data_IF_950977907939
#
_entry.id   IF_950977907939
#
_cell.length_a   1.000
_cell.length_b   1.000
_cell.length_c   1.000
_cell.angle_alpha   90.00
_cell.angle_beta   90.00
_cell.angle_gamma   90.00
#
_symmetry.space_group_name_H-M   'P 1'
#
loop_
_entity.id
_entity.type
_entity.pdbx_description
1 polymer ?
#
# COMPACT_ATOMS: atom_id res chain seq x y z
N UNK A 1 -20.22 5.62 -1.25
CA UNK A 1 -19.36 5.14 -0.75
C UNK A 1 -19.05 3.48 -0.22
N UNK A 2 -17.77 3.59 0.00
CA UNK A 2 -17.80 2.00 0.05
C UNK A 2 -16.70 2.12 1.17
N UNK A 3 -16.89 0.95 1.85
CA UNK A 3 -16.43 0.16 3.10
C UNK A 3 -15.04 -0.36 2.86
N UNK A 4 -14.34 -0.13 3.83
CA UNK A 4 -12.69 -0.86 3.64
C UNK A 4 -12.52 -1.90 5.11
N UNK A 5 -12.49 -3.34 5.07
CA UNK A 5 -12.55 -4.23 5.89
C UNK A 5 -10.52 -4.19 6.38
N UNK A 6 -10.10 -4.81 7.11
CA UNK A 6 -8.83 -5.37 6.79
C UNK A 6 -9.00 -6.88 8.14
N UNK A 7 -8.39 -7.80 7.31
CA UNK A 7 -8.47 -9.04 8.34
C UNK A 7 -6.60 -9.71 8.41
N UNK A 8 -6.73 -10.04 9.55
CA UNK A 8 -5.47 -10.94 10.06
C UNK A 8 -5.90 -12.27 9.34
N UNK A 9 -5.24 -12.82 9.09
CA UNK A 9 -5.14 -14.69 8.48
C UNK A 9 -4.14 -14.63 7.20
N UNK A 10 -4.25 -16.20 7.30
CA UNK A 10 -3.84 -16.53 5.88
C UNK A 10 -5.46 -17.20 5.10
N UNK A 11 -6.05 -17.12 5.77
CA UNK A 11 -7.78 -17.32 4.90
C UNK A 11 -7.57 -16.02 4.46
N UNK A 12 -8.25 -16.19 2.86
CA UNK A 12 -9.15 -15.14 1.82
C UNK A 12 -10.60 -14.89 2.57
N UNK A 13 -10.38 -13.87 3.52
CA UNK A 13 -11.94 -13.58 3.75
C UNK A 13 -13.21 -13.22 2.93
N UNK A 14 -12.79 -12.88 1.61
CA UNK A 14 -13.74 -12.80 0.55
C UNK A 14 -12.86 -12.38 -1.34
N UNK A 15 -13.59 -13.22 -1.88
CA UNK A 15 -12.59 -13.26 -3.33
C UNK A 15 -12.16 -12.47 -3.62
N UNK A 16 -12.38 -11.63 -3.46
CA UNK A 16 -11.54 -9.81 -4.34
C UNK A 16 -10.98 -9.15 -2.99
N UNK A 17 -10.59 -10.03 -1.72
CA UNK A 17 -9.74 -9.38 -0.84
C UNK A 17 -8.24 -9.38 -1.34
N UNK A 18 -7.57 -8.24 -0.84
CA UNK A 18 -5.62 -8.26 -1.68
C UNK A 18 -5.18 -8.06 0.00
N UNK A 19 -4.29 -8.65 -0.39
CA UNK A 19 -2.91 -8.89 0.58
C UNK A 19 -1.98 -7.35 0.69
N UNK A 20 -1.91 -7.25 1.86
CA UNK A 20 -0.85 -5.87 1.87
C UNK A 20 -0.29 -6.03 3.16
N UNK A 21 0.94 -5.89 3.04
CA UNK A 21 2.03 -5.81 4.27
C UNK A 21 1.16 -5.90 5.71
N UNK A 22 1.36 -6.45 6.64
CA UNK A 22 0.24 -6.74 7.65
C UNK A 22 1.10 -5.72 8.42
N UNK A 23 2.37 -5.23 8.59
CA UNK A 23 3.22 -4.10 9.39
C UNK A 23 1.82 -2.65 9.20
N UNK A 24 1.24 -2.72 8.39
CA UNK A 24 0.19 -1.67 8.24
C UNK A 24 -0.80 -1.58 9.22
N UNK A 25 -1.13 -2.72 9.70
CA UNK A 25 -2.50 -2.35 10.47
C UNK A 25 -1.87 -1.96 11.67
N UNK A 26 -2.44 -0.94 12.45
CA UNK A 26 -2.12 -0.21 13.78
C UNK A 26 -3.51 -0.05 14.93
N UNK A 27 -3.78 -0.87 15.33
CA UNK A 27 -4.75 -0.96 16.48
C UNK A 27 -4.58 0.46 16.86
N UNK A 28 -3.79 1.04 17.65
CA UNK A 28 -3.50 1.92 18.45
C UNK A 28 -3.06 3.14 17.38
N UNK A 29 -3.73 3.38 15.63
CA UNK A 29 -3.04 4.27 14.81
C UNK A 29 -4.21 5.46 14.82
N UNK A 30 -3.87 6.50 14.56
CA UNK A 30 -5.05 7.24 14.46
C UNK A 30 -6.09 7.41 13.03
N UNK A 31 -6.87 8.25 13.13
CA UNK A 31 -7.23 8.13 12.27
C UNK A 31 -6.66 8.56 10.43
N UNK A 32 -6.49 8.05 9.24
CA UNK A 32 -6.05 8.37 8.22
C UNK A 32 -6.72 8.04 6.57
N UNK A 33 -6.20 9.61 6.20
CA UNK A 33 -6.39 9.16 4.73
C UNK A 33 -5.80 8.82 3.76
N UNK A 34 -6.41 8.12 2.81
CA UNK A 34 -5.61 6.57 1.89
C UNK A 34 -5.44 7.16 0.66
N UNK A 35 -4.62 7.14 -0.29
CA UNK A 35 -4.83 6.76 -1.54
C UNK A 35 -4.67 5.44 -1.70
N UNK A 36 -5.89 4.62 -2.49
CA UNK A 36 -6.20 3.44 -3.55
C UNK A 36 -5.72 3.36 -4.63
N UNK A 37 -4.80 2.97 -5.01
CA UNK A 37 -4.25 3.20 -6.68
C UNK A 37 -4.59 1.83 -7.09
N UNK A 38 -5.57 1.77 -7.92
CA UNK A 38 -5.88 -0.05 -8.62
C UNK A 38 -5.45 -0.30 -10.03
N UNK A 39 -4.53 -0.80 -10.14
CA UNK A 39 -4.32 -1.67 -11.49
C UNK A 39 -5.60 -2.50 -12.29
N UNK A 40 -5.54 -2.21 -13.26
CA UNK A 40 -6.83 -2.86 -13.99
C UNK A 40 -6.71 -4.56 -13.98
N UNK A 41 -7.64 -5.43 -13.78
CA UNK A 41 -7.50 -7.14 -13.60
C UNK A 41 -6.94 -7.27 -15.18
N UNK A 42 -7.21 -6.46 -15.95
CA UNK A 42 -6.96 -7.10 -17.29
C UNK A 42 -5.31 -6.70 -17.78
N UNK A 43 -4.54 -5.83 -17.00
CA UNK A 43 -3.15 -5.60 -17.21
C UNK A 43 -2.25 -4.96 -15.69
N UNK A 44 -2.45 -5.87 -15.20
CA UNK A 44 -1.49 -6.41 -13.66
C UNK A 44 -0.19 -6.43 -14.28
N UNK A 45 0.79 -5.11 -13.57
CA UNK A 45 2.46 -5.44 -13.58
C UNK A 45 2.64 -7.05 -12.91
N UNK A 46 3.95 -6.94 -12.98
CA UNK A 46 4.69 -7.10 -12.17
C UNK A 46 5.66 -6.60 -11.32
N UNK A 47 6.39 -7.31 -10.30
CA UNK A 47 6.84 -5.89 -9.12
C UNK A 47 8.11 -5.71 -9.79
N UNK A 48 9.14 -6.40 -10.65
CA UNK A 48 9.95 -5.94 -10.99
C UNK A 48 10.09 -5.07 -12.78
N UNK A 49 8.31 -4.99 -12.53
CA UNK A 49 7.83 -4.13 -13.99
C UNK A 49 8.66 -2.36 -13.69
N UNK A 50 9.63 -1.74 -14.37
CA UNK A 50 10.10 -0.40 -14.40
C UNK A 50 9.41 0.65 -13.99
N UNK A 51 7.58 1.05 -14.08
CA UNK A 51 7.23 1.38 -13.57
C UNK A 51 6.78 1.45 -12.35
N UNK A 52 6.48 0.38 -11.72
CA UNK A 52 6.39 -0.11 -10.37
C UNK A 52 7.40 0.32 -9.52
N UNK A 53 8.90 -0.44 -10.29
CA UNK A 53 10.16 0.09 -9.49
C UNK A 53 10.46 1.48 -9.29
N UNK A 54 10.25 1.97 -10.43
CA UNK A 54 10.52 3.93 -9.98
C UNK A 54 9.48 4.58 -8.97
N UNK A 55 8.46 4.14 -9.48
CA UNK A 55 7.13 4.36 -8.47
C UNK A 55 7.74 4.38 -6.95
N UNK A 56 7.81 2.95 -6.53
CA UNK A 56 8.67 2.46 -5.36
C UNK A 56 9.83 3.32 -4.79
N UNK A 57 10.66 3.67 -5.70
CA UNK A 57 11.70 4.43 -5.43
C UNK A 57 11.47 5.95 -4.91
N UNK A 58 10.49 6.26 -5.69
CA UNK A 58 10.00 7.72 -5.52
C UNK A 58 9.12 7.79 -3.75
N UNK A 59 8.03 6.90 -3.72
CA UNK A 59 7.58 6.52 -2.59
C UNK A 59 8.64 6.93 -1.26
N UNK A 60 9.64 5.75 -1.71
CA UNK A 60 11.18 5.61 -0.42
C UNK A 60 11.86 7.01 -0.62
N UNK A 61 11.89 7.70 -1.41
CA UNK A 61 12.63 9.01 -1.71
C UNK A 61 12.15 10.43 -1.06
N UNK A 62 10.94 10.47 -1.32
CA UNK A 62 9.96 11.54 -0.97
C UNK A 62 9.31 11.71 1.19
N UNK A 63 9.67 10.29 1.30
CA UNK A 63 9.45 9.67 2.72
C UNK A 63 8.26 10.84 3.27
N UNK A 64 7.55 11.58 2.97
CA UNK A 64 6.32 12.01 3.79
C UNK A 64 5.30 11.06 3.85
N UNK A 65 4.80 10.09 3.44
CA UNK A 65 3.55 9.33 3.74
C UNK A 65 4.01 8.34 5.09
N UNK A 66 2.96 7.99 5.59
CA UNK A 66 2.98 7.48 6.98
C UNK A 66 3.49 5.85 6.61
N UNK A 67 2.91 5.29 5.46
CA UNK A 67 3.32 4.09 4.96
C UNK A 67 2.59 3.49 3.62
N UNK A 68 3.25 3.37 3.00
CA UNK A 68 3.12 2.71 1.82
C UNK A 68 3.10 0.87 1.36
N UNK A 69 1.88 0.61 1.48
CA UNK A 69 2.21 -1.01 0.76
C UNK A 69 1.85 -1.56 -0.72
N UNK A 70 2.07 -2.45 -0.96
CA UNK A 70 1.52 -2.73 -2.47
C UNK A 70 0.54 -3.70 -2.73
N UNK A 71 -0.67 -3.71 -2.89
CA UNK A 71 -1.55 -4.84 -3.07
C UNK A 71 -1.54 -6.49 -4.05
N UNK A 72 -1.23 -7.11 -3.45
CA UNK A 72 -1.30 -8.61 -4.14
C UNK A 72 -2.02 -9.29 -3.89
N UNK A 73 -2.80 -10.05 -5.09
CA UNK A 73 -4.24 -11.13 -4.71
C UNK A 73 -3.62 -12.43 -5.11
N UNK A 74 -2.00 -12.44 -6.15
CA UNK A 74 -1.53 -13.58 -6.44
C UNK A 74 -0.08 -13.49 -6.30
N UNK A 75 0.80 -14.65 -6.46
CA UNK A 75 2.02 -14.55 -6.35
C UNK A 75 3.13 -13.51 -6.89
N UNK A 76 2.72 -13.00 -7.98
CA UNK A 76 3.43 -12.30 -9.34
C UNK A 76 2.51 -11.46 -9.83
N UNK A 77 1.52 -10.62 -9.58
CA UNK A 77 1.01 -9.63 -9.82
C UNK A 77 0.76 -8.80 -8.66
N UNK A 78 0.93 -7.66 -9.21
CA UNK A 78 0.30 -6.24 -8.79
C UNK A 78 -0.72 -5.80 -8.56
N UNK A 79 -1.99 -5.78 -7.67
CA UNK A 79 -2.94 -5.63 -8.08
C UNK A 79 -3.38 -4.18 -7.87
N UNK A 80 -2.50 -2.98 -7.13
CA UNK A 80 -2.50 -1.90 -6.62
C UNK A 80 -1.36 -1.39 -5.86
N UNK A 81 -1.69 -0.39 -5.37
CA UNK A 81 -0.80 0.42 -4.43
C UNK A 81 -1.63 0.94 -3.28
N UNK A 82 -1.43 1.12 -1.30
CA UNK A 82 -2.31 1.57 -0.70
C UNK A 82 -0.97 2.88 0.31
N UNK A 83 -1.28 3.78 -0.31
CA UNK A 83 -0.28 5.21 0.29
C UNK A 83 -1.31 5.56 1.37
N UNK A 84 -0.51 5.65 2.81
CA UNK A 84 -1.39 6.16 4.03
C UNK A 84 -0.32 7.71 4.34
N UNK A 85 -1.03 8.40 4.86
CA UNK A 85 -1.29 9.72 5.66
C UNK A 85 -1.99 9.66 6.68
N UNK A 86 -1.33 10.05 8.13
CA UNK A 86 -2.31 10.86 9.30
C UNK A 86 -3.17 11.86 8.98
N UNK A 87 -4.17 11.81 9.40
CA UNK A 87 -5.57 12.85 8.93
C UNK A 87 -4.83 14.37 10.25
N UNK A 88 -4.39 14.36 11.14
CA UNK A 88 -3.64 15.07 11.60
C UNK A 88 -2.10 15.55 11.14
N UNK A 89 -1.71 15.13 10.22
CA UNK A 89 -0.38 15.28 9.52
C UNK A 89 -0.29 16.28 8.12
N UNK A 90 -1.22 17.61 8.21
CA UNK A 90 -1.04 18.07 6.79
C UNK A 90 -0.29 17.35 6.05
N UNK A 91 1.28 17.66 6.35
CA UNK A 91 2.29 17.40 5.23
C UNK A 91 2.65 16.09 4.62
N UNK A 92 1.54 14.78 5.26
CA UNK A 92 1.54 13.75 4.73
C UNK A 92 0.60 13.28 3.70
N UNK A 93 -0.90 14.19 4.22
CA UNK A 93 -1.97 14.42 3.76
C UNK A 93 -1.90 15.12 1.91
N UNK A 94 -1.09 16.21 2.73
CA UNK A 94 -0.66 17.52 0.87
C UNK A 94 0.25 15.75 -0.15
N UNK A 95 0.68 14.99 0.60
CA UNK A 95 1.81 14.62 -0.57
C UNK A 95 0.83 13.19 -1.23
N UNK A 96 -0.55 12.72 -0.24
CA UNK A 96 -1.27 11.80 -1.23
C UNK A 96 -1.66 12.16 -2.58
N UNK A 97 -1.84 13.91 -2.87
CA UNK A 97 -1.73 14.24 -4.11
C UNK A 97 -0.52 14.18 -5.14
N UNK A 98 0.44 13.39 -4.72
CA UNK A 98 1.73 13.23 -5.78
C UNK A 98 2.22 12.32 -5.32
N UNK A 99 1.01 11.21 -5.12
CA UNK A 99 1.30 9.77 -5.02
C UNK A 99 2.12 9.36 -5.88
N UNK A 100 3.42 8.61 -6.18
CA UNK A 100 3.87 7.84 -7.21
C UNK A 100 3.12 6.87 -8.27
N UNK A 101 2.28 5.90 -7.22
CA UNK A 101 1.66 5.14 -7.70
C UNK A 101 -0.18 5.41 -8.13
N UNK A 102 -0.70 6.83 -8.14
CA UNK A 102 -1.59 7.48 -8.23
C UNK A 102 -1.73 7.59 -10.15
N UNK A 103 -0.31 7.73 -10.58
CA UNK A 103 0.43 7.85 -11.79
C UNK A 103 0.42 6.50 -12.72
N UNK A 104 0.22 6.02 -12.09
CA UNK A 104 0.34 4.27 -12.68
C UNK A 104 -0.78 3.88 -13.15
N UNK A 105 -2.14 3.90 -12.15
CA UNK A 105 -3.13 3.69 -11.92
C UNK A 105 -4.66 4.72 -11.36
N UNK A 106 -5.90 4.35 -12.37
CA UNK A 106 -6.34 4.96 -11.38
C UNK A 106 -6.74 5.38 -9.64
N UNK A 107 -6.80 5.86 -9.08
CA UNK A 107 -6.55 6.53 -7.49
C UNK A 107 -7.74 7.04 -7.31
N UNK A 108 -8.32 6.61 -5.51
CA UNK A 108 -8.81 7.25 -5.07
C UNK A 108 -8.82 7.37 -3.75
N UNK A 109 -9.18 9.06 -3.13
CA UNK A 109 -8.95 9.13 -1.56
C UNK A 109 -10.19 8.80 -0.98
N UNK A 110 -9.50 7.83 0.15
CA UNK A 110 -10.32 7.70 0.80
C UNK A 110 -10.26 7.64 2.79
N UNK A 111 -11.20 7.77 3.27
CA UNK A 111 -10.59 7.95 4.78
C UNK A 111 -11.12 6.78 5.80
N UNK A 112 -9.99 6.60 6.84
CA UNK A 112 -10.30 5.53 7.73
C UNK A 112 -10.20 6.06 8.95
N UNK A 113 -11.24 5.07 9.70
CA UNK A 113 -11.14 5.62 10.93
C UNK A 113 -10.01 5.14 11.84
N UNK A 114 -9.53 5.53 12.80
CA UNK A 114 -8.68 4.89 13.96
C UNK A 114 -8.23 3.62 14.18
N UNK A 115 -7.14 3.01 14.62
CA UNK A 115 -7.10 1.62 14.81
C UNK A 115 -7.56 0.52 13.51
N UNK A 116 -6.99 1.60 12.44
CA UNK A 116 -7.16 0.97 11.01
C UNK A 116 -5.79 0.23 10.64
N UNK A 117 -5.43 1.93 10.33
CA UNK A 117 -4.19 1.84 9.82
C UNK A 117 -3.21 2.52 10.40
N UNK A 118 -1.60 2.57 10.45
CA UNK A 118 -0.57 3.20 11.07
C UNK A 118 1.00 3.46 10.10
N UNK A 119 1.65 3.50 10.72
CA UNK A 119 3.07 3.79 10.66
C UNK A 119 3.70 2.68 10.46
N UNK A 120 4.39 1.99 8.68
CA UNK A 120 5.26 1.33 8.84
C UNK A 120 6.67 1.91 8.88
N UNK A 121 7.15 0.88 10.14
CA UNK A 121 8.74 0.93 10.41
C UNK A 121 9.47 0.72 9.25
N UNK A 122 10.36 1.48 8.39
CA UNK A 122 10.25 1.48 7.06
C UNK A 122 11.59 0.43 7.11
N UNK A 123 11.15 -0.53 5.88
CA UNK A 123 12.52 -1.76 5.50
C UNK A 123 13.61 -1.29 5.72
N UNK A 124 14.33 -1.97 6.47
CA UNK A 124 15.98 -1.70 6.84
C UNK A 124 16.98 -2.11 5.30
N UNK A 125 17.23 -1.19 4.72
CA UNK A 125 17.74 -1.93 2.96
C UNK A 125 17.37 -1.90 2.27
N UNK A 126 17.84 -2.37 0.95
CA UNK A 126 16.67 -2.59 -0.36
C UNK A 126 16.09 -4.01 0.19
N UNK A 127 14.76 -3.72 0.00
CA UNK A 127 14.28 -5.53 0.23
C UNK A 127 14.73 -5.44 -1.09
N UNK A 128 14.71 -6.88 -1.33
CA UNK A 128 15.01 -8.26 -2.64
C UNK A 128 13.23 -8.21 -2.29
N UNK A 129 13.47 -8.04 -4.30
CA UNK A 129 11.75 -8.57 -4.40
C UNK A 129 11.16 -10.04 -4.27
N UNK A 130 10.88 -10.42 -3.85
CA UNK A 130 10.41 -11.86 -3.49
C UNK A 130 8.94 -12.48 -4.51
N UNK A 131 9.27 -12.98 -5.61
CA UNK A 131 8.27 -14.06 -6.07
C UNK A 131 7.38 -14.85 -4.74
N UNK A 132 6.27 -14.41 -4.66
CA UNK A 132 5.64 -15.26 -3.94
C UNK A 132 4.57 -14.65 -3.34
N UNK A 133 4.21 -13.39 -3.75
CA UNK A 133 2.94 -12.98 -3.63
C UNK A 133 3.24 -11.82 -2.32
N UNK A 134 4.00 -11.62 -1.25
CA UNK A 134 4.50 -11.06 -0.32
C UNK A 134 4.21 -9.93 -0.39
N UNK A 135 3.58 -8.92 -0.02
CA UNK A 135 3.53 -7.62 -0.59
C UNK A 135 4.45 -6.56 -0.30
N UNK A 136 5.01 -5.67 -0.83
CA UNK A 136 6.03 -5.48 -0.39
C UNK A 136 5.43 -3.84 0.62
N UNK A 137 6.39 -3.48 1.78
CA UNK A 137 7.67 -3.44 2.40
C UNK A 137 8.01 -4.86 2.84
N UNK A 138 7.53 -6.41 2.62
CA UNK A 138 8.40 -6.61 3.99
C UNK A 138 9.44 -7.48 3.74
N UNK A 139 9.68 -7.95 4.45
CA UNK A 139 11.39 -8.13 4.97
C UNK A 139 11.50 -9.26 5.61
N UNK A 140 11.06 -10.37 5.78
CA UNK A 140 10.68 -11.28 6.53
C UNK A 140 10.90 -12.79 5.62
N UNK A 141 12.05 -13.19 5.44
CA UNK A 141 12.36 -14.65 5.57
C UNK A 141 11.52 -15.78 5.40
#
# INVERSE_FOLDING_TARGET
AGLMCLWRGDDRPHPQALRADPRIHDVAGPACVISLAMASPKARPIADDPAVVHARRNALRDGRPCSVTLLTDDPVSIAGALTVARTGQPGEVAALNDDPFARLWESRLLRTAAGVLGALVRPTGPSLERYGGQPWPSDRF
#
